data_IF_638460804519
#
_entry.id   IF_638460804519
#
_cell.length_a   1.000
_cell.length_b   1.000
_cell.length_c   1.000
_cell.angle_alpha   90.00
_cell.angle_beta   90.00
_cell.angle_gamma   90.00
#
_symmetry.space_group_name_H-M   'P 1'
#
loop_
_entity.id
_entity.type
_entity.pdbx_description
1 polymer ?
#
# COMPACT_ATOMS: atom_id res chain seq x y z
N UNK A 1 -4.99 27.76 21.54
CA UNK A 1 -4.90 26.75 21.62
C UNK A 1 -3.65 27.41 20.73
N UNK A 2 -2.40 26.82 21.34
CA UNK A 2 -0.89 27.77 20.86
C UNK A 2 -0.62 27.35 19.08
N UNK A 3 0.10 28.26 18.64
CA UNK A 3 0.71 28.09 17.52
C UNK A 3 1.44 26.68 17.35
N UNK A 4 2.05 26.35 18.38
CA UNK A 4 3.01 25.40 18.63
C UNK A 4 2.12 23.67 18.45
N UNK A 5 1.15 23.99 19.29
CA UNK A 5 0.20 22.68 19.13
C UNK A 5 -0.59 22.66 17.98
N UNK A 6 -0.79 23.57 16.66
CA UNK A 6 -1.10 23.35 15.51
C UNK A 6 -0.09 22.84 14.54
N UNK A 7 0.89 23.35 15.12
CA UNK A 7 1.90 22.54 14.24
C UNK A 7 2.57 21.35 14.61
N UNK A 8 2.15 21.14 15.83
CA UNK A 8 2.18 19.40 16.26
C UNK A 8 1.72 18.54 15.69
N UNK A 9 0.16 18.93 15.93
CA UNK A 9 -1.27 18.38 14.82
C UNK A 9 -0.72 18.27 13.37
N UNK A 10 -0.72 19.08 12.91
CA UNK A 10 0.21 19.34 11.49
C UNK A 10 1.01 18.17 11.50
N UNK A 11 2.27 18.30 11.76
CA UNK A 11 3.44 17.46 11.62
C UNK A 11 3.42 15.97 12.06
N UNK A 12 2.65 16.40 13.33
CA UNK A 12 2.31 14.87 13.54
C UNK A 12 1.62 13.79 12.42
N UNK A 13 0.03 14.64 11.88
CA UNK A 13 -0.49 13.50 11.10
C UNK A 13 0.20 13.34 9.30
N UNK A 14 0.78 14.21 9.35
CA UNK A 14 1.60 14.50 7.85
C UNK A 14 2.74 13.31 7.98
N UNK A 15 3.41 13.20 9.45
CA UNK A 15 4.37 12.27 9.90
C UNK A 15 3.92 10.27 9.48
N UNK A 16 2.41 10.86 10.35
CA UNK A 16 1.39 9.22 10.13
C UNK A 16 0.74 9.11 8.79
N UNK A 17 0.50 9.85 8.19
CA UNK A 17 -0.04 9.75 6.70
C UNK A 17 1.33 9.22 5.45
N UNK A 18 2.93 10.06 5.91
CA UNK A 18 3.97 9.64 5.20
C UNK A 18 3.96 7.24 5.60
N UNK A 19 3.80 7.79 6.84
CA UNK A 19 4.48 6.05 7.03
C UNK A 19 3.43 5.10 6.79
N UNK A 20 2.16 5.55 6.05
CA UNK A 20 1.17 4.56 6.25
C UNK A 20 1.38 4.18 4.77
N UNK A 21 1.14 5.63 3.99
CA UNK A 21 1.78 5.27 2.54
C UNK A 21 3.27 4.70 2.48
N UNK A 22 4.25 4.46 3.14
CA UNK A 22 4.99 3.57 2.93
C UNK A 22 5.09 2.23 3.11
N UNK A 23 4.12 1.91 3.92
CA UNK A 23 3.76 0.41 4.39
C UNK A 23 3.08 0.57 3.42
N UNK A 24 1.72 0.58 2.85
CA UNK A 24 1.10 0.38 1.57
C UNK A 24 1.38 -0.26 0.60
N UNK A 25 2.88 0.85 0.12
CA UNK A 25 4.05 0.35 -1.68
C UNK A 25 4.67 -0.85 -1.12
N UNK A 26 5.07 -1.13 0.31
CA UNK A 26 5.23 -2.23 1.13
C UNK A 26 5.04 -3.78 0.68
N UNK A 27 3.50 -3.78 0.75
CA UNK A 27 2.81 -4.16 0.69
C UNK A 27 2.33 -4.93 -0.20
N UNK A 28 2.37 -4.27 -1.73
CA UNK A 28 2.36 -4.45 -3.16
C UNK A 28 3.86 -4.66 -3.73
N UNK A 29 4.68 -4.37 -3.09
CA UNK A 29 5.98 -4.56 -3.85
C UNK A 29 6.64 -6.06 -3.36
N UNK A 30 5.77 -6.71 -1.97
CA UNK A 30 6.07 -7.96 -1.55
C UNK A 30 5.57 -9.02 -2.54
N UNK A 31 4.08 -8.85 -2.91
CA UNK A 31 3.27 -9.21 -3.21
C UNK A 31 3.95 -9.20 -5.12
N UNK A 32 3.80 -8.53 -5.37
CA UNK A 32 5.06 -8.01 -6.59
C UNK A 32 6.24 -9.57 -6.91
N UNK A 33 7.26 -9.26 -5.80
CA UNK A 33 8.30 -10.49 -5.58
C UNK A 33 7.50 -11.67 -5.57
N UNK A 34 6.55 -11.55 -5.04
CA UNK A 34 5.74 -13.12 -4.52
C UNK A 34 5.72 -13.70 -6.13
N UNK A 35 4.72 -12.76 -6.86
CA UNK A 35 3.91 -13.17 -8.70
C UNK A 35 5.81 -13.76 -9.17
N UNK A 36 6.66 -13.05 -9.10
CA UNK A 36 7.77 -13.49 -9.79
C UNK A 36 8.64 -14.23 -9.43
N UNK A 37 8.57 -14.84 -8.39
CA UNK A 37 8.99 -16.45 -8.00
C UNK A 37 8.37 -17.22 -8.24
N UNK A 38 6.73 -17.22 -8.25
CA UNK A 38 6.20 -17.80 -8.44
C UNK A 38 5.73 -18.28 -10.02
N UNK A 39 6.07 -17.43 -10.89
CA UNK A 39 5.94 -17.41 -12.53
C UNK A 39 7.42 -18.47 -12.74
N UNK A 40 8.05 -18.66 -11.91
CA UNK A 40 9.12 -19.89 -12.59
C UNK A 40 9.10 -21.65 -12.14
N UNK A 41 8.28 -21.66 -10.94
CA UNK A 41 7.69 -23.12 -10.32
C UNK A 41 6.38 -23.38 -10.56
N UNK A 42 5.22 -23.04 -10.26
CA UNK A 42 4.10 -23.14 -10.11
C UNK A 42 3.23 -23.79 -11.32
N UNK A 43 2.23 -25.02 -10.81
CA UNK A 43 1.28 -25.14 -11.96
C UNK A 43 0.33 -24.14 -12.34
N UNK A 44 -0.11 -23.73 -13.50
CA UNK A 44 -0.52 -22.37 -13.93
C UNK A 44 -2.34 -21.91 -13.17
N UNK A 45 -2.51 -23.54 -12.45
CA UNK A 45 -3.83 -22.62 -11.47
C UNK A 45 -3.39 -21.97 -10.35
N UNK A 46 -2.44 -22.32 -9.42
CA UNK A 46 -1.86 -21.20 -8.20
C UNK A 46 -1.52 -19.60 -8.65
N UNK A 47 -0.90 -19.33 -9.91
CA UNK A 47 -0.57 -18.21 -10.85
C UNK A 47 -1.81 -17.55 -11.17
N UNK A 48 -2.81 -18.14 -11.71
CA UNK A 48 -3.86 -17.12 -11.64
C UNK A 48 -4.58 -16.87 -10.48
N UNK A 49 -4.55 -17.42 -9.23
CA UNK A 49 -4.41 -17.17 -8.01
C UNK A 49 -3.69 -16.25 -7.33
N UNK A 50 -2.69 -16.04 -7.72
CA UNK A 50 -1.40 -15.13 -7.34
C UNK A 50 -1.97 -13.54 -8.10
N UNK A 51 -1.76 -14.12 -9.35
CA UNK A 51 -2.36 -12.92 -9.78
C UNK A 51 -3.83 -11.76 -9.07
N UNK A 52 -4.98 -12.63 -9.97
CA UNK A 52 -6.15 -11.88 -8.79
C UNK A 52 -5.95 -11.54 -7.70
N UNK A 53 -4.90 -11.98 -7.03
CA UNK A 53 -4.66 -11.72 -5.07
C UNK A 53 -3.88 -10.35 -5.16
N UNK A 54 -3.34 -10.25 -6.08
CA UNK A 54 -1.91 -8.93 -6.84
C UNK A 54 -2.78 -7.72 -7.12
N UNK A 55 -3.89 -8.10 -8.40
CA UNK A 55 -4.99 -7.18 -8.85
C UNK A 55 -5.82 -6.67 -7.51
N UNK A 56 -6.34 -7.25 -6.62
CA UNK A 56 -7.12 -6.91 -5.62
C UNK A 56 -6.61 -6.03 -4.55
N UNK A 57 -5.19 -6.49 -4.18
CA UNK A 57 -4.11 -5.85 -3.45
C UNK A 57 -3.73 -4.49 -4.07
N UNK A 58 -3.89 -4.08 -5.63
CA UNK A 58 -3.71 -3.14 -6.42
C UNK A 58 -4.67 -2.15 -6.43
N UNK A 59 -6.29 -2.61 -6.81
CA UNK A 59 -6.93 -1.91 -6.19
C UNK A 59 -7.54 -1.03 -4.96
N UNK A 60 -6.98 -2.03 -3.82
CA UNK A 60 -7.04 -1.50 -2.63
C UNK A 60 -6.29 -0.34 -2.17
N UNK A 61 -4.87 -0.75 -2.67
CA UNK A 61 -3.86 0.53 -2.65
C UNK A 61 -4.27 2.12 -3.42
N UNK A 62 -4.72 1.55 -4.72
CA UNK A 62 -4.99 2.91 -5.31
C UNK A 62 -6.14 3.70 -4.32
N UNK A 63 -6.87 3.06 -4.08
CA UNK A 63 -8.34 3.15 -3.58
C UNK A 63 -8.20 3.95 -2.01
N UNK A 64 -6.99 3.65 -1.39
CA UNK A 64 -6.21 4.15 -0.11
C UNK A 64 -5.43 5.36 -0.77
N UNK A 65 -5.01 5.28 -1.40
CA UNK A 65 -4.08 6.82 -2.19
C UNK A 65 -5.47 7.78 -2.36
N UNK A 66 -6.32 6.99 -3.18
CA UNK A 66 -7.60 8.48 -3.75
C UNK A 66 -7.95 9.08 -2.17
N UNK A 67 -8.30 8.19 -1.02
CA UNK A 67 -8.59 8.91 0.10
C UNK A 67 -8.27 9.06 0.84
N UNK A 68 -6.68 9.13 0.83
CA UNK A 68 -5.88 10.17 1.43
C UNK A 68 -5.95 11.40 0.77
N UNK A 69 -5.72 11.78 -0.25
CA UNK A 69 -5.90 12.61 -1.17
C UNK A 69 -7.36 13.73 -0.92
N UNK A 70 -8.48 13.03 -0.39
CA UNK A 70 -9.33 13.39 0.11
C UNK A 70 -9.69 14.42 1.24
N UNK A 71 -8.96 13.90 1.75
CA UNK A 71 -8.60 14.92 3.03
C UNK A 71 -7.50 16.16 3.19
#
# INVERSE_FOLDING_TARGET
>A
MSTLYSFENIFGNSLLNILIIIIAVWIVLLNLIKIFDYNKTHPKEIKVINLVFFVLSLWFFIRFILSISLF
#
